data_IF_302384964436
#
_entry.id   IF_302384964436
#
_cell.length_a   1.000
_cell.length_b   1.000
_cell.length_c   1.000
_cell.angle_alpha   90.00
_cell.angle_beta   90.00
_cell.angle_gamma   90.00
#
_symmetry.space_group_name_H-M   'P 1'
#
loop_
_entity.id
_entity.type
_entity.pdbx_description
1 polymer ?
#
# COMPACT_ATOMS: atom_id res chain seq x y z
N UNK A 1 -0.21 30.26 22.40
CA UNK A 1 -0.40 29.30 20.30
C UNK A 1 -0.72 28.14 20.27
N UNK A 2 -1.58 27.88 19.55
CA UNK A 2 -1.66 26.16 19.19
C UNK A 2 -0.20 25.77 18.03
N UNK A 3 0.82 25.45 18.30
CA UNK A 3 1.45 24.97 17.51
C UNK A 3 0.69 24.04 16.31
N UNK A 4 1.68 24.64 15.02
CA UNK A 4 0.82 24.00 13.71
C UNK A 4 1.65 22.46 13.91
N UNK A 5 0.94 21.74 12.87
CA UNK A 5 0.92 20.18 13.16
C UNK A 5 1.73 20.41 11.61
N UNK A 6 3.19 19.46 11.59
CA UNK A 6 4.18 19.79 10.79
C UNK A 6 4.22 18.42 9.99
N UNK A 7 3.71 17.81 8.95
CA UNK A 7 3.80 16.59 8.17
C UNK A 7 5.05 15.75 7.88
N UNK A 8 5.60 16.73 7.63
CA UNK A 8 7.28 16.56 7.67
C UNK A 8 8.11 15.75 8.68
N UNK A 9 7.42 16.55 9.94
CA UNK A 9 8.27 15.59 11.33
C UNK A 9 7.58 14.86 12.15
N UNK A 10 7.23 13.91 11.59
CA UNK A 10 6.74 12.17 11.58
C UNK A 10 7.41 11.04 10.83
N UNK A 11 6.97 10.10 11.68
CA UNK A 11 7.60 8.67 10.42
C UNK A 11 5.63 8.51 9.86
N UNK A 12 6.25 7.54 8.59
CA UNK A 12 5.46 7.35 7.82
C UNK A 12 6.09 5.92 7.47
N UNK A 13 4.97 5.12 7.37
CA UNK A 13 5.21 3.82 7.03
C UNK A 13 5.20 3.65 5.04
N UNK A 14 6.29 3.17 4.41
CA UNK A 14 6.50 3.17 3.10
C UNK A 14 6.17 1.81 2.56
N UNK A 15 6.25 0.84 2.72
CA UNK A 15 6.32 -0.33 2.45
C UNK A 15 6.55 -1.40 2.93
N UNK A 16 5.60 -2.62 2.83
CA UNK A 16 6.12 -4.10 3.76
C UNK A 16 7.75 -4.62 3.14
N UNK A 17 8.53 -4.70 4.23
CA UNK A 17 9.98 -5.16 4.21
C UNK A 17 9.43 -6.62 2.89
N UNK A 18 8.55 -7.03 3.08
CA UNK A 18 9.02 -8.65 2.45
C UNK A 18 8.51 -8.21 1.15
N UNK A 19 8.14 -7.00 0.57
CA UNK A 19 7.58 -6.50 -0.69
C UNK A 19 8.28 -6.09 -1.50
N UNK A 20 9.71 -5.64 -0.87
CA UNK A 20 10.96 -4.81 -0.93
C UNK A 20 11.88 -5.98 -1.99
N UNK A 21 12.33 -5.40 -3.28
CA UNK A 21 13.31 -6.40 -4.08
C UNK A 21 14.60 -5.40 -3.11
N UNK A 22 15.47 -6.70 -2.91
CA UNK A 22 16.82 -6.01 -2.29
C UNK A 22 17.84 -6.34 -3.57
N UNK A 23 17.41 -6.63 -4.01
CA UNK A 23 18.90 -6.71 -5.61
C UNK A 23 18.13 -5.15 -6.49
N UNK A 24 17.40 -4.49 -6.21
CA UNK A 24 16.69 -3.45 -7.41
C UNK A 24 15.97 -2.05 -6.56
N UNK A 25 16.52 -0.81 -7.49
CA UNK A 25 16.34 0.52 -6.36
C UNK A 25 14.44 0.35 -6.53
N UNK A 26 13.68 0.85 -5.53
CA UNK A 26 12.57 0.50 -5.46
C UNK A 26 12.11 2.19 -5.83
N UNK A 27 11.29 2.69 -6.66
CA UNK A 27 10.60 4.18 -6.80
C UNK A 27 9.33 4.07 -5.22
N UNK A 28 9.44 4.69 -5.18
CA UNK A 28 8.11 5.56 -3.65
C UNK A 28 7.97 7.10 -3.96
N UNK A 29 6.81 7.31 -3.66
CA UNK A 29 6.08 8.78 -3.18
C UNK A 29 5.89 8.82 -1.98
N UNK A 30 5.33 9.84 -1.23
CA UNK A 30 5.54 9.77 0.13
C UNK A 30 5.68 11.50 -0.06
N UNK A 31 4.17 12.58 0.29
CA UNK A 31 3.79 14.18 0.80
C UNK A 31 4.28 14.57 -0.72
N UNK A 32 4.52 13.64 -1.94
CA UNK A 32 5.00 14.55 -3.32
C UNK A 32 6.52 14.33 -3.43
N UNK A 33 7.24 14.06 -2.52
CA UNK A 33 8.49 13.60 -2.41
C UNK A 33 8.81 12.40 -3.24
N UNK A 34 9.36 12.56 -4.39
CA UNK A 34 9.76 11.16 -5.56
C UNK A 34 10.92 10.56 -4.62
N UNK A 35 11.36 9.38 -3.90
CA UNK A 35 11.87 8.85 -3.52
C UNK A 35 12.53 7.39 -3.95
N UNK A 36 13.57 7.04 -3.22
CA UNK A 36 14.50 5.75 -3.83
C UNK A 36 14.50 4.91 -2.74
N UNK A 37 14.23 3.70 -2.90
CA UNK A 37 14.19 2.68 -1.60
C UNK A 37 15.37 1.79 -1.82
N UNK A 38 16.88 1.73 -1.66
CA UNK A 38 17.87 0.12 -1.70
C UNK A 38 18.31 0.05 -0.74
N UNK A 39 19.10 -0.96 -0.99
CA UNK A 39 19.56 -1.67 -0.01
C UNK A 39 20.92 -2.09 -0.31
N UNK A 40 22.11 -2.11 0.53
CA UNK A 40 23.46 -2.55 -0.07
C UNK A 40 23.56 -3.71 0.21
N UNK A 41 24.31 -4.55 -0.76
CA UNK A 41 23.92 -6.14 -0.66
C UNK A 41 24.37 -6.62 0.55
N UNK A 42 25.83 -5.98 1.25
CA UNK A 42 26.23 -6.20 2.28
C UNK A 42 25.36 -5.87 3.69
N UNK A 43 24.31 -4.95 4.02
CA UNK A 43 23.70 -4.22 4.51
C UNK A 43 22.18 -5.45 5.06
N UNK A 44 22.05 -5.41 6.23
CA UNK A 44 20.25 -5.37 6.74
C UNK A 44 19.43 -4.38 5.93
N UNK A 45 19.92 -3.36 6.59
CA UNK A 45 19.09 -1.80 6.32
C UNK A 45 18.95 -1.39 5.18
N UNK A 46 17.71 -1.17 4.94
CA UNK A 46 17.69 -0.15 3.75
C UNK A 46 17.52 1.31 4.14
N UNK A 47 18.03 1.99 2.74
CA UNK A 47 18.47 3.22 2.30
C UNK A 47 17.28 4.04 1.87
N UNK A 48 16.82 5.06 2.17
CA UNK A 48 16.06 5.73 1.54
C UNK A 48 16.09 7.37 1.05
N UNK A 49 16.28 7.26 -0.38
CA UNK A 49 17.01 8.34 -0.86
C UNK A 49 16.12 9.22 -1.65
N UNK A 50 16.20 10.71 -1.98
CA UNK A 50 15.37 11.63 -2.68
C UNK A 50 15.78 10.45 -4.30
N UNK A 51 14.55 10.39 -4.57
CA UNK A 51 15.19 9.78 -6.19
C UNK A 51 15.52 10.74 -7.39
N UNK A 52 16.53 11.23 -7.05
CA UNK A 52 17.14 12.59 -8.12
C UNK A 52 18.84 12.63 -7.63
N UNK A 53 19.21 12.00 -9.04
CA UNK A 53 21.13 12.26 -8.62
C UNK A 53 21.22 13.63 -9.21
N UNK A 54 22.42 14.29 -8.61
CA UNK A 54 22.60 15.52 -7.86
C UNK A 54 23.57 15.86 -9.40
N UNK A 55 23.99 15.26 -9.85
CA UNK A 55 24.63 15.24 -11.33
C UNK A 55 23.49 16.45 -11.98
N UNK A 56 22.27 15.24 -12.92
CA UNK A 56 21.60 16.08 -13.85
C UNK A 56 19.84 15.09 -13.54
N UNK A 57 20.01 15.06 -12.41
CA UNK A 57 18.64 15.12 -11.87
C UNK A 57 17.96 14.00 -12.41
N UNK A 58 18.26 12.84 -13.04
CA UNK A 58 18.09 11.67 -13.54
C UNK A 58 17.95 10.53 -11.76
N UNK A 59 16.44 9.68 -12.48
CA UNK A 59 16.24 9.15 -11.30
C UNK A 59 17.01 8.14 -10.79
N UNK A 60 17.28 8.03 -9.42
CA UNK A 60 18.26 6.61 -8.97
C UNK A 60 17.31 5.65 -8.70
N UNK A 61 15.88 5.51 -8.66
CA UNK A 61 15.53 4.19 -9.00
C UNK A 61 15.56 3.51 -9.97
N UNK A 62 16.01 4.35 -11.36
CA UNK A 62 16.22 3.55 -12.57
C UNK A 62 17.72 3.22 -12.73
N UNK A 63 18.72 3.18 -11.55
CA UNK A 63 19.82 2.86 -10.73
C UNK A 63 20.20 1.41 -10.85
N UNK A 64 21.16 0.78 -10.05
CA UNK A 64 21.51 -0.19 -10.00
C UNK A 64 22.20 -0.28 -8.60
N UNK A 65 22.45 -1.41 -7.85
CA UNK A 65 23.40 -1.86 -6.53
C UNK A 65 24.90 -2.26 -7.01
N UNK A 66 25.53 -1.75 -7.21
CA UNK A 66 26.92 -2.10 -8.19
C UNK A 66 27.58 -3.30 -7.33
N UNK A 67 28.20 -3.94 -8.02
CA UNK A 67 28.49 -5.24 -7.56
C UNK A 67 29.75 -5.05 -6.68
N UNK A 68 30.81 -4.42 -7.05
CA UNK A 68 31.89 -4.21 -6.59
C UNK A 68 31.91 -3.57 -5.06
N UNK A 69 31.67 -2.35 -5.53
CA UNK A 69 31.18 -1.02 -4.47
C UNK A 69 30.33 -1.36 -3.40
N UNK A 70 28.83 -2.23 -3.42
CA UNK A 70 27.80 -2.43 -2.97
C UNK A 70 27.07 -0.95 -3.09
N UNK A 71 27.71 0.30 -3.42
CA UNK A 71 27.20 1.74 -3.73
C UNK A 71 25.72 1.34 -4.65
N UNK A 72 24.42 2.81 -4.33
CA UNK A 72 23.74 2.95 -5.76
C UNK A 72 24.59 3.71 -6.44
N UNK A 73 24.03 3.30 -7.60
CA UNK A 73 24.89 3.69 -9.28
C UNK A 73 23.60 4.20 -9.83
N UNK A 74 23.94 5.40 -10.16
CA UNK A 74 22.99 6.01 -11.13
C UNK A 74 23.28 5.48 -12.62
N UNK A 75 21.89 4.72 -13.30
CA UNK A 75 22.05 4.64 -14.38
C UNK A 75 22.31 5.46 -15.58
N UNK A 76 22.49 6.86 -15.40
CA UNK A 76 22.91 7.51 -16.64
C UNK A 76 24.12 7.62 -16.77
N UNK A 77 25.14 7.83 -15.75
CA UNK A 77 26.55 8.16 -15.62
C UNK A 77 27.64 7.49 -14.85
N UNK A 78 27.02 6.22 -14.32
CA UNK A 78 27.85 5.71 -13.27
C UNK A 78 28.13 6.28 -11.79
N UNK A 79 27.66 7.32 -11.33
CA UNK A 79 28.04 8.37 -10.49
C UNK A 79 27.52 7.32 -9.02
N UNK A 80 28.30 6.94 -8.31
CA UNK A 80 27.92 5.90 -6.97
C UNK A 80 27.60 6.73 -6.02
N UNK A 81 26.70 6.26 -5.09
CA UNK A 81 26.55 6.67 -3.86
C UNK A 81 26.69 5.88 -2.41
N UNK A 82 27.37 6.22 -1.62
CA UNK A 82 26.93 5.31 -0.52
C UNK A 82 25.92 5.30 0.24
N UNK A 83 25.84 4.39 1.82
CA UNK A 83 24.62 4.32 2.37
C UNK A 83 24.06 6.05 3.17
N UNK A 84 25.45 7.08 2.97
CA UNK A 84 24.82 8.29 3.50
C UNK A 84 24.46 8.81 2.44
N UNK A 85 24.47 8.98 1.51
CA UNK A 85 24.16 9.74 0.08
C UNK A 85 25.56 10.12 -0.28
N UNK A 86 26.86 9.41 0.38
CA UNK A 86 27.86 10.60 -0.06
C UNK A 86 28.27 9.81 -1.27
N UNK A 87 28.85 10.49 -2.60
CA UNK A 87 29.71 10.20 -3.88
C UNK A 87 30.87 9.72 -3.59
N UNK A 88 30.90 8.44 -3.71
CA UNK A 88 32.23 7.68 -3.99
C UNK A 88 33.05 7.52 -4.69
N UNK A 89 32.01 7.48 -6.46
CA UNK A 89 33.15 6.78 -7.54
C UNK A 89 32.44 7.98 -8.35
N UNK A 90 32.73 8.68 -9.58
CA UNK A 90 32.86 9.51 -10.95
C UNK A 90 33.74 8.68 -11.73
N UNK A 91 32.92 7.97 -12.81
CA UNK A 91 33.70 7.69 -13.49
C UNK A 91 33.96 8.22 -14.71
N UNK A 92 34.45 9.25 -14.64
CA UNK A 92 34.68 10.42 -15.70
C UNK A 92 35.68 11.05 -15.33
N UNK A 93 36.43 11.26 -14.19
CA UNK A 93 37.24 11.99 -13.64
C UNK A 93 38.49 11.06 -12.70
N UNK A 94 39.65 10.80 -13.14
CA UNK A 94 40.85 10.30 -12.40
C UNK A 94 41.29 11.12 -11.12
N UNK A 95 40.24 12.21 -10.96
CA UNK A 95 41.18 13.12 -9.70
C UNK A 95 40.00 13.17 -8.59
N UNK A 96 40.62 12.14 -8.12
CA UNK A 96 39.54 11.67 -6.31
C UNK A 96 39.54 12.72 -5.50
N UNK A 97 40.25 13.71 -5.27
CA UNK A 97 40.50 14.66 -4.69
C UNK A 97 38.82 15.88 -5.02
N UNK A 98 38.15 15.55 -5.78
CA UNK A 98 37.36 16.20 -6.30
C UNK A 98 35.99 15.84 -5.48
N UNK A 99 35.71 14.47 -5.11
CA UNK A 99 34.72 14.16 -3.95
C UNK A 99 35.07 14.54 -2.61
N UNK A 100 36.07 14.52 -1.99
CA UNK A 100 36.54 15.36 -1.09
C UNK A 100 36.09 16.63 -0.96
N UNK A 101 36.32 17.49 -1.96
CA UNK A 101 36.44 18.73 -2.03
C UNK A 101 34.70 19.17 -1.54
N UNK A 102 34.25 18.65 -2.52
CA UNK A 102 32.60 19.13 -3.07
C UNK A 102 31.49 17.87 -2.39
N UNK A 103 31.94 17.13 -1.62
CA UNK A 103 31.40 16.50 -0.52
C UNK A 103 29.93 16.36 -0.73
N UNK A 104 29.34 17.43 0.05
CA UNK A 104 28.48 18.08 0.26
C UNK A 104 27.34 18.37 -1.12
N UNK A 105 28.25 19.23 -2.20
CA UNK A 105 27.26 19.38 -3.50
C UNK A 105 27.08 18.04 -4.26
N UNK A 106 27.83 17.15 -3.98
CA UNK A 106 27.92 15.69 -5.00
C UNK A 106 27.04 14.97 -3.82
N UNK A 107 26.29 15.07 -2.83
CA UNK A 107 25.39 13.82 -2.40
C UNK A 107 24.02 14.18 -2.37
N UNK A 108 24.06 12.41 -2.44
CA UNK A 108 22.08 12.67 -2.65
C UNK A 108 21.85 12.92 -1.27
N UNK A 109 20.62 13.22 -1.30
CA UNK A 109 19.29 13.68 -0.44
C UNK A 109 19.18 12.46 0.76
N UNK A 110 19.73 11.88 1.77
CA UNK A 110 20.08 10.56 2.52
C UNK A 110 18.76 10.78 3.45
N UNK A 111 17.19 10.02 3.88
CA UNK A 111 16.48 10.34 4.67
C UNK A 111 16.48 9.24 5.91
N UNK A 112 16.25 9.81 6.77
CA UNK A 112 16.47 8.75 8.41
C UNK A 112 15.27 7.75 7.89
N UNK A 113 15.73 6.76 8.01
CA UNK A 113 15.00 5.06 8.01
C UNK A 113 14.81 4.44 8.97
N UNK A 114 14.08 3.51 9.40
CA UNK A 114 13.78 2.60 10.71
C UNK A 114 13.08 1.34 9.79
N UNK A 115 13.48 0.11 10.47
CA UNK A 115 12.84 -1.69 9.80
C UNK A 115 12.26 -2.02 11.04
N UNK A 116 11.01 -1.53 11.47
CA UNK A 116 10.26 -2.04 12.57
C UNK A 116 8.56 -2.79 12.11
N UNK A 117 8.45 -3.87 12.70
CA UNK A 117 7.41 -4.19 12.45
C UNK A 117 6.86 -5.10 10.76
N UNK A 118 7.57 -5.81 10.50
CA UNK A 118 7.80 -6.21 9.19
C UNK A 118 7.33 -4.68 7.96
N UNK A 119 7.70 -3.38 8.22
CA UNK A 119 7.30 -2.00 7.39
C UNK A 119 9.07 -1.29 7.41
N UNK A 120 9.06 -1.07 6.02
CA UNK A 120 9.97 0.13 6.12
C UNK A 120 9.65 1.56 6.49
N UNK A 121 10.10 2.28 7.59
CA UNK A 121 9.48 3.40 7.91
C UNK A 121 10.76 4.95 7.53
N UNK A 122 10.32 6.05 6.92
CA UNK A 122 10.70 7.22 6.55
C UNK A 122 10.31 8.54 7.27
N UNK A 123 11.67 9.26 7.42
CA UNK A 123 10.92 10.51 8.32
C UNK A 123 11.40 11.35 7.04
N UNK A 124 10.71 12.37 6.73
CA UNK A 124 10.39 13.00 5.18
C UNK A 124 10.99 14.15 5.29
N UNK A 125 12.33 14.43 6.83
CA UNK A 125 13.15 15.64 6.71
C UNK A 125 14.50 15.65 6.91
N UNK A 126 15.23 15.44 5.88
CA UNK A 126 16.54 15.22 6.00
C UNK A 126 17.49 16.32 6.90
N UNK A 127 17.31 17.48 7.67
CA UNK A 127 17.83 17.87 8.46
C UNK A 127 17.15 17.89 9.83
N UNK A 128 16.36 17.17 10.21
CA UNK A 128 15.92 16.95 11.66
C UNK A 128 16.14 15.70 12.21
N UNK A 129 17.24 14.73 11.83
CA UNK A 129 17.40 13.63 12.26
C UNK A 129 17.46 13.43 13.90
N UNK A 130 17.71 14.41 14.77
CA UNK A 130 17.82 14.35 16.22
C UNK A 130 16.47 14.05 16.55
N UNK A 131 15.47 14.79 15.70
CA UNK A 131 13.96 15.08 16.60
C UNK A 131 13.56 13.59 15.72
N UNK A 132 13.73 13.23 14.59
CA UNK A 132 13.84 11.68 13.90
C UNK A 132 13.84 10.75 14.84
N UNK A 133 14.85 10.65 15.68
CA UNK A 133 15.70 10.19 16.64
C UNK A 133 14.87 10.02 18.19
N UNK A 134 14.52 11.02 18.34
CA UNK A 134 13.60 11.30 19.56
C UNK A 134 12.23 11.08 19.19
N UNK A 135 11.74 10.97 18.22
CA UNK A 135 10.10 11.04 18.09
C UNK A 135 9.93 9.22 17.56
N UNK A 136 8.75 8.90 19.07
CA UNK A 136 8.54 7.79 18.71
C UNK A 136 7.87 6.95 17.07
N UNK A 137 8.13 6.09 16.91
CA UNK A 137 7.11 5.13 15.73
C UNK A 137 5.26 5.33 16.17
N UNK A 138 4.73 5.50 15.52
CA UNK A 138 3.02 5.12 15.40
C UNK A 138 2.93 3.96 15.46
N UNK A 139 3.78 2.92 16.14
CA UNK A 139 2.92 1.17 16.23
C UNK A 139 1.72 1.08 17.10
N UNK A 140 1.22 0.27 16.29
CA UNK A 140 -0.05 -0.20 17.26
C UNK A 140 0.17 -1.17 17.88
N UNK A 141 0.32 -0.82 19.12
CA UNK A 141 0.11 -2.54 20.51
C UNK A 141 -0.28 -4.10 20.64
N UNK A 142 -1.02 -4.00 19.22
CA UNK A 142 -1.46 -4.96 18.27
C UNK A 142 -0.45 -5.73 17.54
N UNK A 143 0.73 -4.98 17.15
CA UNK A 143 1.86 -5.85 16.39
C UNK A 143 2.75 -5.97 17.34
N UNK A 144 2.42 -7.16 17.84
CA UNK A 144 3.72 -7.12 18.81
C UNK A 144 3.58 -8.60 19.37
N UNK A 145 4.68 -9.37 18.49
CA UNK A 145 4.67 -11.14 18.55
C UNK A 145 4.94 -11.98 20.12
N UNK A 146 5.37 -10.88 21.10
CA UNK A 146 5.53 -10.99 22.49
C UNK A 146 4.39 -11.43 23.03
N UNK A 147 3.22 -10.47 22.51
CA UNK A 147 2.01 -10.53 23.44
C UNK A 147 0.82 -12.03 22.52
N UNK A 148 1.48 -12.44 21.96
CA UNK A 148 1.00 -13.89 20.33
C UNK A 148 0.29 -13.49 19.62
N UNK A 149 0.55 -12.12 19.01
CA UNK A 149 -0.13 -11.82 17.84
C UNK A 149 0.90 -12.29 16.14
N UNK A 150 -0.03 -12.55 15.65
CA UNK A 150 0.42 -12.48 14.41
C UNK A 150 -0.55 -11.69 13.17
N UNK A 151 0.23 -11.28 11.88
CA UNK A 151 -0.08 -10.28 11.09
C UNK A 151 0.19 -10.67 9.99
N UNK A 152 -0.56 -9.99 8.92
CA UNK A 152 -0.22 -9.92 7.48
C UNK A 152 -0.38 -8.69 7.16
N UNK A 153 0.79 -7.94 6.16
CA UNK A 153 0.85 -6.77 5.80
C UNK A 153 0.29 -6.81 4.13
N UNK A 154 -0.25 -5.46 4.40
CA UNK A 154 -0.78 -4.82 2.68
C UNK A 154 -0.57 -3.72 2.15
N UNK A 155 -0.50 -3.15 1.21
CA UNK A 155 -0.06 -2.22 0.61
C UNK A 155 -0.89 -1.61 -0.88
N UNK A 156 -1.21 -0.73 -0.99
CA UNK A 156 -1.89 0.18 -2.02
C UNK A 156 -2.06 1.38 -2.33
N UNK A 157 -1.64 1.52 -3.32
CA UNK A 157 -1.95 2.88 -3.70
C UNK A 157 -3.55 3.34 -4.47
N UNK A 158 -3.98 3.90 -3.85
CA UNK A 158 -5.44 4.75 -4.00
C UNK A 158 -5.58 5.93 -4.68
N UNK A 159 -7.01 6.02 -5.89
CA UNK A 159 -6.77 7.11 -6.12
C UNK A 159 -7.93 8.38 -5.92
N UNK A 160 -7.91 9.10 -4.93
CA UNK A 160 -8.14 9.59 -3.44
C UNK A 160 -7.36 10.20 -2.85
N UNK A 161 -7.34 11.11 -2.14
CA UNK A 161 -6.61 11.63 -1.14
C UNK A 161 -6.59 11.36 0.04
N UNK A 162 -5.34 11.57 0.73
CA UNK A 162 -5.15 11.34 2.47
C UNK A 162 -5.99 11.69 3.12
N UNK A 163 -7.15 12.79 3.32
CA UNK A 163 -8.01 13.32 3.97
C UNK A 163 -9.14 11.95 3.72
N UNK A 164 -9.48 12.16 2.39
CA UNK A 164 -10.50 11.04 2.16
C UNK A 164 -10.47 9.48 2.59
N UNK A 165 -9.02 9.04 2.06
CA UNK A 165 -8.84 8.00 3.14
C UNK A 165 -8.71 7.75 4.54
N UNK A 166 -8.79 9.07 5.16
CA UNK A 166 -8.75 8.58 6.90
C UNK A 166 -10.25 8.65 6.66
N UNK A 167 -11.18 9.58 6.37
CA UNK A 167 -12.43 9.31 6.42
C UNK A 167 -12.86 8.16 6.19
N UNK A 168 -12.94 7.24 5.36
CA UNK A 168 -13.38 6.04 4.52
C UNK A 168 -12.99 4.96 5.90
N UNK A 169 -12.03 4.92 6.54
CA UNK A 169 -10.94 4.32 7.46
C UNK A 169 -11.84 4.49 8.44
N UNK A 170 -12.12 6.05 8.88
CA UNK A 170 -13.08 6.32 10.16
C UNK A 170 -14.43 6.08 10.05
N UNK A 171 -14.91 6.12 9.45
CA UNK A 171 -16.19 5.71 9.63
C UNK A 171 -16.82 3.93 8.83
N UNK A 172 -17.25 2.89 10.24
CA UNK A 172 -17.58 1.86 9.77
C UNK A 172 -19.08 1.39 9.15
N UNK A 173 -19.23 2.89 9.08
CA UNK A 173 -21.06 2.74 8.42
C UNK A 173 -21.07 2.50 7.03
N UNK A 174 -20.24 2.77 6.11
CA UNK A 174 -20.54 2.00 4.84
C UNK A 174 -20.01 0.69 4.89
N UNK A 175 -19.51 -0.17 5.52
CA UNK A 175 -18.94 -1.17 5.17
C UNK A 175 -19.84 -2.70 4.72
N UNK A 176 -21.21 -2.23 5.64
CA UNK A 176 -22.20 -3.04 5.18
C UNK A 176 -22.80 -3.00 3.57
N UNK A 177 -22.76 -1.55 3.33
CA UNK A 177 -23.50 -1.00 2.02
C UNK A 177 -22.12 -1.68 0.90
N UNK A 178 -21.04 -0.95 1.11
CA UNK A 178 -20.00 -0.61 0.03
C UNK A 178 -18.79 -1.91 -0.63
N UNK A 179 -18.90 -2.24 0.77
CA UNK A 179 -18.70 -3.89 0.79
C UNK A 179 -19.44 -5.11 1.04
N UNK A 180 -20.81 -5.41 0.34
CA UNK A 180 -21.41 -6.32 0.46
C UNK A 180 -21.01 -7.47 -0.13
N UNK A 181 -21.18 -8.65 0.13
CA UNK A 181 -21.38 -9.46 -0.45
C UNK A 181 -19.27 -9.87 -0.26
N UNK A 182 -18.77 -9.26 0.46
CA UNK A 182 -17.56 -9.37 0.35
C UNK A 182 -17.17 -9.57 2.07
N UNK A 183 -17.11 -8.25 2.69
CA UNK A 183 -17.02 -7.99 3.92
C UNK A 183 -18.00 -7.96 5.26
N UNK A 184 -19.00 -7.20 3.78
CA UNK A 184 -20.22 -6.73 4.79
C UNK A 184 -21.62 -7.32 4.29
N UNK A 185 -22.67 -7.38 4.77
CA UNK A 185 -24.05 -7.48 4.46
C UNK A 185 -25.10 -6.54 4.88
N UNK A 186 -25.40 -6.04 3.54
CA UNK A 186 -26.71 -5.01 3.54
C UNK A 186 -27.81 -4.80 4.50
N UNK A 187 -27.44 -6.18 5.20
CA UNK A 187 -29.36 -6.10 5.69
C UNK A 187 -28.65 -6.03 7.30
N UNK A 188 -27.37 -6.23 7.70
CA UNK A 188 -26.83 -5.85 9.07
C UNK A 188 -26.69 -4.49 9.47
N UNK A 189 -27.45 -3.64 8.05
CA UNK A 189 -27.14 -1.67 8.19
C UNK A 189 -27.81 -1.48 9.67
N UNK A 190 -27.51 -0.72 10.73
CA UNK A 190 -28.05 -0.03 11.82
C UNK A 190 -27.23 1.03 12.16
N UNK A 191 -27.68 1.77 13.29
CA UNK A 191 -26.92 2.85 13.90
C UNK A 191 -25.72 2.14 14.60
N UNK A 192 -24.75 3.11 14.71
CA UNK A 192 -23.67 3.10 14.99
C UNK A 192 -23.09 3.94 16.25
N UNK A 193 -23.40 3.91 17.62
CA UNK A 193 -23.67 4.92 18.37
C UNK A 193 -21.78 5.30 18.71
N UNK A 194 -20.90 6.22 17.91
CA UNK A 194 -19.79 6.39 18.27
C UNK A 194 -19.78 7.09 19.40
N UNK A 195 -18.89 6.97 20.52
CA UNK A 195 -18.80 8.24 21.15
C UNK A 195 -16.80 8.43 21.36
N UNK A 196 -16.85 10.21 20.89
CA UNK A 196 -15.38 10.58 21.37
C UNK A 196 -15.02 10.71 22.16
N UNK A 197 -14.03 9.59 22.90
CA UNK A 197 -13.63 9.37 24.60
C UNK A 197 -12.06 10.32 24.74
N UNK A 198 -11.47 10.38 23.39
CA UNK A 198 -10.18 11.09 23.93
C UNK A 198 -9.90 12.56 21.99
N UNK A 199 -9.65 13.42 22.25
CA UNK A 199 -9.62 14.33 20.88
C UNK A 199 -8.16 15.64 21.61
N UNK A 200 -7.00 14.98 21.00
CA UNK A 200 -6.44 16.17 20.81
C UNK A 200 -4.84 16.53 19.67
N UNK A 201 -4.43 16.73 19.92
CA UNK A 201 -3.38 17.56 18.73
C UNK A 201 -2.65 16.05 17.96
N UNK A 202 -2.59 14.66 18.93
CA UNK A 202 -1.61 14.05 19.15
C UNK A 202 -2.41 12.59 18.96
N UNK A 203 -3.97 12.32 19.28
CA UNK A 203 -4.49 11.17 19.34
C UNK A 203 -5.81 11.71 19.56
N UNK A 204 -6.61 11.23 18.63
CA UNK A 204 -8.56 11.00 18.47
C UNK A 204 -8.43 9.72 18.79
N UNK A 205 -9.59 9.38 20.15
CA UNK A 205 -9.94 8.38 20.31
C UNK A 205 -11.83 7.88 20.40
N UNK A 206 -12.45 6.97 19.89
CA UNK A 206 -13.80 6.67 19.66
C UNK A 206 -13.98 5.47 20.17
N UNK A 207 -14.99 5.05 21.02
CA UNK A 207 -15.86 3.72 21.07
C UNK A 207 -16.56 3.24 20.32
N UNK A 208 -16.74 2.57 20.53
CA UNK A 208 -18.58 1.95 19.67
C UNK A 208 -18.40 0.53 20.50
N UNK A 209 -20.01 0.70 21.44
CA UNK A 209 -20.16 -0.05 22.40
C UNK A 209 -21.48 -0.86 21.85
N UNK A 210 -21.50 -2.46 21.12
CA UNK A 210 -22.54 -3.42 20.38
C UNK A 210 -22.58 -4.49 20.75
N UNK A 211 -22.38 -5.29 19.94
CA UNK A 211 -22.29 -6.88 20.54
C UNK A 211 -21.10 -7.15 20.13
N UNK A 212 -19.64 -6.74 19.49
CA UNK A 212 -18.64 -5.99 19.80
C UNK A 212 -18.01 -5.09 20.19
N UNK A 213 -17.44 -5.22 21.07
CA UNK A 213 -16.72 -3.34 21.75
C UNK A 213 -15.23 -3.38 20.57
N UNK A 214 -15.46 -2.11 20.50
CA UNK A 214 -14.61 -1.70 19.41
C UNK A 214 -13.69 -0.52 19.57
N UNK A 215 -12.67 -0.03 19.72
CA UNK A 215 -12.01 1.28 19.91
C UNK A 215 -11.04 1.74 18.97
N UNK A 216 -11.80 2.59 18.12
CA UNK A 216 -11.22 3.20 17.32
C UNK A 216 -9.90 4.46 17.68
N UNK A 217 -8.67 4.00 16.81
CA UNK A 217 -7.63 5.18 17.63
C UNK A 217 -7.09 5.87 16.34
N UNK A 218 -7.06 7.54 16.04
CA UNK A 218 -6.57 8.24 15.35
C UNK A 218 -5.41 8.56 15.35
N UNK A 219 -3.80 8.29 15.30
CA UNK A 219 -2.68 9.22 15.50
C UNK A 219 -2.12 9.67 14.44
N UNK A 220 -1.93 10.98 14.48
CA UNK A 220 -1.93 11.56 13.36
C UNK A 220 -0.08 11.34 12.92
N UNK A 221 0.03 11.37 11.71
CA UNK A 221 -0.72 11.82 10.42
C UNK A 221 -1.43 10.73 10.05
N UNK A 222 -0.75 9.45 10.48
CA UNK A 222 -1.05 8.14 9.44
C UNK A 222 -1.70 6.86 9.90
N UNK A 223 -1.95 7.13 11.47
CA UNK A 223 -2.41 5.44 11.90
C UNK A 223 -3.71 5.79 12.36
N UNK A 224 -4.51 5.03 11.56
CA UNK A 224 -5.86 4.89 12.28
C UNK A 224 -6.15 2.96 13.01
N UNK A 225 -6.32 2.72 13.56
CA UNK A 225 -6.75 1.98 14.38
C UNK A 225 -8.23 1.04 14.64
N UNK A 226 -8.67 -0.12 14.48
CA UNK A 226 -9.89 -1.08 15.09
C UNK A 226 -8.63 -1.96 16.26
N UNK A 227 -9.49 -1.79 17.23
CA UNK A 227 -8.86 -2.81 18.31
C UNK A 227 -10.35 -3.69 18.63
N UNK A 228 -11.01 -4.54 17.84
CA UNK A 228 -11.95 -5.55 17.97
C UNK A 228 -11.45 -6.78 19.40
N UNK A 229 -12.45 -7.03 20.40
CA UNK A 229 -12.29 -7.51 21.37
C UNK A 229 -13.48 -8.57 20.53
N UNK A 230 -13.54 -10.27 20.71
CA UNK A 230 -14.10 -10.65 20.38
C UNK A 230 -14.74 -12.46 22.08
N UNK A 231 -16.04 -11.52 22.37
CA UNK A 231 -16.81 -11.78 23.40
C UNK A 231 -15.83 -11.37 24.37
N UNK A 232 -15.92 -12.28 25.62
CA UNK A 232 -15.31 -12.39 27.03
C UNK A 232 -13.88 -13.35 26.97
N UNK A 233 -13.51 -13.52 25.71
CA UNK A 233 -12.08 -14.16 25.64
C UNK A 233 -11.34 -13.06 25.31
N UNK A 234 -9.52 -13.79 25.74
CA UNK A 234 -9.12 -12.77 25.17
C UNK A 234 -8.67 -12.93 23.99
N UNK A 235 -9.09 -13.63 23.19
CA UNK A 235 -9.31 -13.14 21.55
C UNK A 235 -9.09 -12.27 20.83
N UNK A 236 -8.10 -11.42 19.78
CA UNK A 236 -8.55 -10.38 19.64
C UNK A 236 -8.35 -10.36 18.42
N UNK A 237 -8.77 -9.42 17.43
CA UNK A 237 -8.58 -9.52 15.79
C UNK A 237 -8.33 -7.41 15.59
N UNK A 238 -7.27 -7.03 14.94
CA UNK A 238 -7.36 -5.77 14.82
C UNK A 238 -7.25 -5.33 13.64
N UNK A 239 -7.09 -4.34 13.18
CA UNK A 239 -6.86 -3.13 11.94
C UNK A 239 -6.19 -2.37 12.07
N UNK A 240 -4.67 -2.39 11.40
CA UNK A 240 -4.13 -1.14 11.66
C UNK A 240 -3.74 -0.91 10.03
N UNK A 241 -4.55 0.89 10.19
CA UNK A 241 -4.06 0.84 8.83
C UNK A 241 -3.55 2.52 9.05
N UNK A 242 -2.23 2.18 8.19
CA UNK A 242 -1.40 3.53 7.62
C UNK A 242 -1.89 4.57 6.66
N UNK A 243 -2.86 5.97 6.56
CA UNK A 243 -3.32 6.55 5.51
C UNK A 243 -1.68 6.97 5.45
N UNK A 244 -1.63 7.39 3.92
CA UNK A 244 0.15 7.78 3.74
C UNK A 244 -0.36 8.97 2.87
N UNK A 245 -0.32 10.46 2.50
CA UNK A 245 -0.40 10.94 1.65
C UNK A 245 0.78 10.94 0.00
N UNK A 246 0.49 10.99 -0.91
CA UNK A 246 1.10 10.38 -2.30
C UNK A 246 1.23 11.43 -2.82
N UNK A 247 0.29 12.08 -3.18
CA UNK A 247 0.11 13.37 -4.07
C UNK A 247 -1.21 13.85 -4.29
N UNK A 248 -1.15 14.92 -4.64
CA UNK A 248 -2.89 15.06 -4.85
C UNK A 248 -4.02 14.13 -5.17
N UNK A 249 -5.42 14.58 -5.05
CA UNK A 249 -5.71 13.63 -5.62
C UNK A 249 -5.52 11.44 -5.40
N UNK A 250 -4.19 11.44 -4.61
CA UNK A 250 -3.75 10.02 -4.19
C UNK A 250 -3.14 9.85 -2.70
N UNK A 251 -3.54 9.10 -2.45
CA UNK A 251 -2.97 8.01 -1.02
C UNK A 251 -2.59 6.51 -1.40
N UNK A 252 -1.94 6.18 0.05
CA UNK A 252 -1.85 5.23 -0.10
C UNK A 252 -1.78 4.57 1.31
N UNK A 253 -2.72 2.95 1.27
CA UNK A 253 -3.09 1.95 2.41
C UNK A 253 -2.04 1.21 2.72
N UNK A 254 -1.27 1.47 3.96
CA UNK A 254 -0.24 0.52 4.06
C UNK A 254 -1.03 -0.05 5.40
N UNK A 255 -1.74 -1.35 5.29
CA UNK A 255 -2.26 -2.28 6.24
C UNK A 255 -1.59 -3.28 6.78
N UNK A 256 -2.09 -3.56 8.33
CA UNK A 256 -1.67 -4.90 9.14
C UNK A 256 -3.10 -5.06 9.72
N UNK A 257 -3.19 -6.36 9.53
CA UNK A 257 -4.25 -7.04 9.80
C UNK A 257 -4.07 -8.53 11.38
N UNK A 258 -3.85 -7.83 12.25
CA UNK A 258 -3.32 -9.10 13.36
C UNK A 258 -4.11 -9.63 14.21
N UNK A 259 -4.10 -10.54 14.40
CA UNK A 259 -4.80 -11.45 14.97
C UNK A 259 -3.80 -12.64 16.35
N UNK A 260 -4.52 -12.49 17.72
CA UNK A 260 -3.82 -13.96 18.32
C UNK A 260 -4.16 -14.89 18.26
N UNK A 261 -5.59 -15.09 17.57
CA UNK A 261 -6.24 -16.92 17.44
C UNK A 261 -6.22 -17.36 15.98
N UNK A 262 -6.43 -18.21 15.65
CA UNK A 262 -6.95 -19.03 14.51
C UNK A 262 -4.98 -18.87 13.45
N UNK A 263 -4.28 -19.03 14.21
CA UNK A 263 -2.60 -18.60 13.62
C UNK A 263 -2.17 -19.54 12.55
N UNK A 264 -2.70 -20.70 12.41
CA UNK A 264 -3.01 -21.81 11.66
C UNK A 264 -3.26 -21.78 10.40
N UNK A 265 -4.52 -20.97 10.40
CA UNK A 265 -5.22 -20.67 9.38
C UNK A 265 -4.71 -19.28 8.30
N UNK A 266 -3.90 -18.14 8.96
CA UNK A 266 -3.19 -17.18 8.58
C UNK A 266 -2.10 -17.92 7.31
N UNK A 267 -1.38 -19.63 7.92
CA UNK A 267 0.05 -19.85 7.70
C UNK A 267 -0.53 -20.66 6.17
N UNK A 268 -2.04 -20.86 6.07
CA UNK A 268 -2.57 -21.67 4.93
C UNK A 268 -3.15 -21.19 3.66
N UNK A 269 -3.66 -19.86 4.47
CA UNK A 269 -3.94 -19.17 2.96
C UNK A 269 -2.70 -18.54 2.20
N UNK A 270 -2.51 -18.55 1.24
CA UNK A 270 -1.28 -17.83 0.48
C UNK A 270 -1.77 -16.26 0.76
N UNK A 271 -0.82 -15.46 0.71
CA UNK A 271 -1.34 -13.69 0.71
C UNK A 271 -1.63 -13.64 -0.67
N UNK A 272 -1.60 -14.01 -1.61
CA UNK A 272 -2.08 -13.47 -2.59
C UNK A 272 -3.18 -13.78 -2.33
N UNK A 273 -3.35 -14.98 -2.49
CA UNK A 273 -4.68 -15.54 -2.46
C UNK A 273 -6.16 -14.65 -1.82
N UNK A 274 -5.78 -14.31 -0.53
CA UNK A 274 -6.39 -13.53 0.43
C UNK A 274 -6.48 -11.91 -0.39
N UNK A 275 -5.53 -11.37 -0.87
CA UNK A 275 -5.57 -10.22 -1.50
C UNK A 275 -6.27 -9.96 -2.69
N UNK A 276 -6.39 -11.36 -3.12
CA UNK A 276 -7.47 -10.94 -4.67
C UNK A 276 -9.07 -11.51 -4.45
N UNK A 277 -9.41 -11.71 -3.27
CA UNK A 277 -10.52 -12.46 -2.74
C UNK A 277 -11.51 -11.88 -2.12
N UNK A 278 -10.32 -10.44 -1.07
CA UNK A 278 -11.02 -9.86 -0.32
C UNK A 278 -10.35 -8.72 -0.06
N UNK A 279 -9.00 -8.31 -0.02
CA UNK A 279 -8.72 -6.98 0.21
C UNK A 279 -8.43 -6.29 -1.45
N UNK A 280 -8.06 -6.93 -2.05
CA UNK A 280 -8.75 -6.09 -3.46
C UNK A 280 -9.92 -5.56 -3.79
N UNK A 281 -10.91 -6.57 -3.39
CA UNK A 281 -12.53 -6.35 -3.68
C UNK A 281 -13.19 -5.21 -2.78
N UNK A 282 -12.35 -4.55 -1.44
CA UNK A 282 -12.71 -3.60 -0.52
C UNK A 282 -12.69 -2.51 -0.95
N UNK A 283 -10.92 -2.79 -0.81
CA UNK A 283 -10.62 -0.84 -1.82
C UNK A 283 -11.03 -0.49 -2.79
N UNK A 284 -11.11 -1.35 -3.84
CA UNK A 284 -12.07 -1.21 -5.42
C UNK A 284 -13.64 -0.73 -5.06
N UNK A 285 -14.41 -1.67 -4.15
CA UNK A 285 -15.77 -0.90 -3.79
C UNK A 285 -15.50 0.63 -3.63
N UNK A 286 -14.23 1.26 -2.77
CA UNK A 286 -14.12 2.34 -2.17
C UNK A 286 -13.34 3.11 -3.58
N UNK A 287 -12.95 3.30 -4.28
CA UNK A 287 -12.12 4.05 -5.03
C UNK A 287 -12.95 4.67 -6.07
N UNK A 288 -13.97 4.06 -6.42
CA UNK A 288 -14.86 4.88 -7.41
C UNK A 288 -15.77 5.96 -6.61
N UNK A 289 -16.37 5.29 -5.92
CA UNK A 289 -16.99 6.33 -5.03
C UNK A 289 -16.43 7.73 -4.80
N UNK A 290 -15.42 7.35 -3.61
CA UNK A 290 -14.90 8.02 -3.16
C UNK A 290 -13.54 8.98 -3.89
N UNK A 291 -13.45 8.88 -5.44
CA UNK A 291 -12.60 9.84 -6.23
C UNK A 291 -13.55 10.80 -6.58
N UNK A 292 -15.21 10.20 -6.81
CA UNK A 292 -16.14 11.81 -7.11
C UNK A 292 -16.57 12.30 -6.47
N UNK A 293 -16.84 11.45 -5.00
CA UNK A 293 -17.13 12.50 -3.95
C UNK A 293 -16.21 13.54 -3.57
N UNK A 294 -14.31 13.05 -3.41
CA UNK A 294 -13.63 14.06 -2.89
C UNK A 294 -13.95 15.19 -4.14
N UNK A 295 -13.83 15.02 -5.88
CA UNK A 295 -13.95 15.78 -6.51
C UNK A 295 -15.34 16.78 -5.54
N UNK A 296 -16.22 16.59 -6.07
CA UNK A 296 -17.63 17.20 -5.24
C UNK A 296 -17.56 18.06 -4.05
N UNK A 297 -16.54 17.46 -3.27
CA UNK A 297 -16.36 18.04 -1.87
C UNK A 297 -15.29 19.44 -2.39
N UNK A 298 -14.30 19.63 -2.79
CA UNK A 298 -13.65 20.21 -4.10
C UNK A 298 -14.66 21.21 -4.12
N UNK A 299 -15.24 21.37 -4.69
CA UNK A 299 -16.01 21.83 -6.30
C UNK A 299 -16.81 23.10 -4.91
N UNK A 300 -17.57 21.80 -4.15
CA UNK A 300 -18.67 23.12 -2.59
C UNK A 300 -17.70 23.75 -2.10
N UNK A 301 -16.35 23.51 -1.92
CA UNK A 301 -15.76 24.00 -1.16
C UNK A 301 -14.97 25.60 -1.25
N UNK A 302 -15.23 25.72 -2.75
CA UNK A 302 -15.41 27.38 -3.29
C UNK A 302 -16.11 28.20 -2.97
N UNK A 303 -17.16 27.57 -2.59
CA UNK A 303 -18.52 28.32 -2.10
C UNK A 303 -18.36 28.05 -0.73
N UNK A 304 -18.54 27.27 0.39
CA UNK A 304 -19.01 26.57 1.42
C UNK A 304 -18.17 26.22 1.85
N UNK A 305 -18.34 25.77 3.62
CA UNK A 305 -17.76 24.96 4.41
C UNK A 305 -17.83 23.70 4.36
N UNK A 306 -16.74 22.70 4.31
CA UNK A 306 -16.96 21.27 4.43
C UNK A 306 -18.14 21.13 5.68
N UNK A 307 -18.19 21.89 7.00
CA UNK A 307 -19.20 21.58 7.68
C UNK A 307 -20.89 21.64 6.87
N UNK A 308 -21.24 22.65 5.49
CA UNK A 308 -22.28 22.22 5.34
C UNK A 308 -22.44 21.54 3.89
N UNK A 309 -21.39 21.52 3.09
CA UNK A 309 -21.14 20.15 1.68
C UNK A 309 -21.47 19.34 2.35
N UNK A 310 -21.19 19.15 3.68
CA UNK A 310 -21.31 17.56 4.18
C UNK A 310 -22.72 17.69 4.66
N UNK A 311 -23.29 16.64 4.80
CA UNK A 311 -24.51 16.28 5.74
C UNK A 311 -24.21 14.93 6.75
N UNK A 312 -24.05 15.44 7.47
CA UNK A 312 -23.29 13.92 8.99
C UNK A 312 -24.21 14.33 10.04
N UNK A 313 -25.77 13.90 9.79
CA UNK A 313 -26.60 13.82 11.04
C UNK A 313 -26.72 12.97 12.15
N UNK A 314 -25.97 11.94 11.55
CA UNK A 314 -26.12 10.30 13.02
C UNK A 314 -24.65 10.73 13.60
N UNK A 315 -24.40 9.99 14.98
CA UNK A 315 -23.80 9.61 15.76
C UNK A 315 -22.81 8.86 15.00
N UNK A 316 -22.68 8.00 14.07
CA UNK A 316 -21.67 7.73 12.86
C UNK A 316 -20.63 8.51 12.12
N UNK A 317 -21.35 9.43 11.97
CA UNK A 317 -20.30 10.66 11.50
C UNK A 317 -19.23 11.02 12.86
N UNK A 318 -19.86 10.87 13.57
CA UNK A 318 -18.63 11.86 14.74
C UNK A 318 -17.40 11.64 14.87
N UNK A 319 -16.72 10.88 14.47
CA UNK A 319 -15.52 10.13 14.26
C UNK A 319 -14.73 11.26 12.92
N UNK A 320 -15.69 11.59 11.85
CA UNK A 320 -15.07 12.28 10.66
C UNK A 320 -15.42 13.36 11.04
N UNK A 321 -16.22 13.80 11.68
CA UNK A 321 -16.18 15.25 11.85
C UNK A 321 -15.41 15.85 13.12
N UNK A 322 -14.42 14.80 13.89
CA UNK A 322 -13.88 15.33 14.82
C UNK A 322 -12.26 14.92 14.14
N UNK A 323 -12.27 14.20 12.75
CA UNK A 323 -10.94 14.37 12.31
C UNK A 323 -10.82 15.55 11.28
N UNK A 324 -12.21 16.00 10.59
CA UNK A 324 -12.00 17.59 10.17
C UNK A 324 -12.05 18.45 11.18
N UNK A 325 -12.33 18.49 11.79
CA UNK A 325 -11.84 19.74 12.84
C UNK A 325 -10.77 19.60 13.68
N UNK A 326 -9.90 18.60 13.59
CA UNK A 326 -8.75 18.41 14.11
C UNK A 326 -7.92 18.92 12.71
N UNK A 327 -8.23 18.24 11.97
CA UNK A 327 -7.14 18.99 10.42
C UNK A 327 -7.61 20.33 10.08
N UNK A 328 -8.42 20.98 10.60
CA UNK A 328 -8.80 22.88 10.35
C UNK A 328 -8.08 23.32 11.55
N UNK A 329 -8.05 22.87 12.46
CA UNK A 329 -7.39 23.19 14.17
C UNK A 329 -6.00 23.52 14.18
N UNK A 330 -5.47 22.29 13.52
CA UNK A 330 -3.71 22.11 13.70
C UNK A 330 -3.24 22.22 12.05
N UNK A 331 -4.01 22.04 11.26
CA UNK A 331 -3.13 21.58 9.62
C UNK A 331 -3.79 22.80 8.44
N UNK A 332 -5.02 23.50 10.16
CA UNK A 332 -5.49 24.90 8.39
C UNK A 332 -5.91 24.50 7.41
N UNK A 333 -6.87 23.42 7.47
CA UNK A 333 -6.96 22.60 6.43
C UNK A 333 -6.68 22.25 5.27
N UNK A 334 -5.60 22.09 5.04
CA UNK A 334 -4.43 21.80 4.03
C UNK A 334 -3.33 21.22 4.46
N UNK A 335 -2.77 19.97 3.43
CA UNK A 335 -1.51 19.39 3.05
C UNK A 335 -0.81 19.84 3.00
N UNK A 336 0.53 19.76 3.26
CA UNK A 336 1.94 20.94 2.93
C UNK A 336 2.86 20.48 1.26
N UNK A 337 1.81 20.72 0.16
CA UNK A 337 1.89 20.26 -1.33
C UNK A 337 2.75 21.54 -1.80
N UNK A 338 2.61 22.97 -1.55
CA UNK A 338 3.12 24.05 -1.65
C UNK A 338 4.83 23.99 -0.93
N UNK A 339 5.09 23.14 -0.04
CA UNK A 339 6.72 23.33 0.59
C UNK A 339 7.05 22.06 -0.53
N UNK A 340 6.30 21.52 -1.03
CA UNK A 340 6.99 20.37 -2.01
C UNK A 340 7.27 20.89 -3.60
N UNK A 341 6.03 22.18 -3.84
CA UNK A 341 6.54 22.85 -5.15
C UNK A 341 5.07 22.15 -6.01
N UNK A 342 4.28 21.86 -5.20
CA UNK A 342 3.29 21.26 -5.71
C UNK A 342 1.89 22.40 -5.96
N UNK A 343 1.83 23.54 -6.66
CA UNK A 343 0.24 24.62 -6.22
C UNK A 343 -0.54 24.29 -6.59
N UNK A 344 -0.61 23.32 -7.89
CA UNK A 344 -2.24 23.03 -8.48
C UNK A 344 -2.83 21.66 -7.96
N UNK A 345 -3.80 21.80 -7.05
CA UNK A 345 -4.62 20.44 -6.67
C UNK A 345 -5.51 20.60 -7.03
N UNK A 346 -5.90 20.79 -7.86
CA UNK A 346 -7.22 21.01 -8.81
C UNK A 346 -7.44 19.22 -9.10
N UNK A 347 -8.52 18.73 -8.72
CA UNK A 347 -9.50 17.37 -9.06
C UNK A 347 -10.07 17.48 -10.26
N UNK A 348 -9.80 15.72 -11.05
CA UNK A 348 -10.91 15.65 -11.91
C UNK A 348 -11.33 14.39 -11.58
N UNK A 349 -13.05 14.14 -12.22
CA UNK A 349 -12.86 12.59 -12.20
C UNK A 349 -12.70 12.14 -13.32
N UNK A 350 -12.05 11.29 -13.13
CA UNK A 350 -11.79 10.14 -14.36
C UNK A 350 -12.79 8.98 -14.22
N UNK A 351 -13.31 9.10 -15.23
CA UNK A 351 -14.50 7.59 -15.51
C UNK A 351 -13.76 6.55 -16.34
N UNK A 352 -12.63 6.41 -16.28
CA UNK A 352 -11.83 5.40 -16.89
C UNK A 352 -11.23 4.30 -15.89
N UNK A 353 -12.75 3.63 -15.54
CA UNK A 353 -12.54 2.59 -14.19
C UNK A 353 -11.14 1.42 -14.58
N UNK A 354 -10.83 1.63 -15.75
CA UNK A 354 -8.94 0.62 -15.69
C UNK A 354 -8.11 1.62 -15.27
N UNK A 355 -8.03 2.52 -15.07
CA UNK A 355 -6.95 3.43 -14.74
C UNK A 355 -7.25 3.46 -12.98
N UNK A 356 -8.50 4.03 -12.91
CA UNK A 356 -8.97 3.93 -11.03
C UNK A 356 -8.62 2.68 -10.79
N UNK A 357 -9.18 1.43 -10.74
CA UNK A 357 -8.78 0.11 -10.42
C UNK A 357 -7.28 -0.47 -10.86
N UNK A 358 -6.70 0.24 -11.42
CA UNK A 358 -5.24 -0.65 -11.90
C UNK A 358 -5.12 -1.27 -11.02
N UNK A 359 -5.17 -2.49 -10.86
CA UNK A 359 -4.50 -3.01 -9.61
C UNK A 359 -2.98 -4.15 -10.17
N UNK A 360 -2.77 -3.65 -11.26
CA UNK A 360 -1.19 -4.39 -11.87
C UNK A 360 -0.30 -3.27 -10.98
N UNK A 361 -0.94 -1.89 -11.43
CA UNK A 361 0.22 -0.82 -11.20
C UNK A 361 0.16 0.05 -9.93
N UNK A 362 -0.46 -0.24 -9.08
CA UNK A 362 -1.26 0.71 -7.92
C UNK A 362 -0.96 -1.09 -6.69
N UNK A 363 -0.69 -2.50 -7.22
CA UNK A 363 -0.17 -3.50 -6.24
C UNK A 363 0.45 -4.67 -6.61
N UNK A 364 0.03 -5.32 -7.69
CA UNK A 364 0.48 -6.44 -8.24
C UNK A 364 1.91 -6.51 -8.35
N UNK A 365 2.34 -5.36 -8.97
CA UNK A 365 4.15 -5.53 -9.42
C UNK A 365 4.55 -5.07 -8.18
N UNK A 366 4.25 -4.55 -7.69
CA UNK A 366 4.84 -4.19 -5.97
C UNK A 366 4.77 -5.24 -5.06
N UNK A 367 3.78 -5.77 -5.05
CA UNK A 367 3.52 -7.14 -3.89
C UNK A 367 4.46 -8.14 -3.98
N UNK A 368 5.37 -8.85 -3.71
CA UNK A 368 6.08 -10.19 -3.77
C UNK A 368 4.83 -11.26 -3.97
N UNK A 369 4.60 -11.38 -2.92
CA UNK A 369 3.66 -12.52 -3.21
C UNK A 369 2.44 -12.89 -4.02
N UNK A 370 1.98 -10.86 -4.66
CA UNK A 370 1.15 -10.89 -6.36
C UNK A 370 1.91 -11.43 -7.41
N UNK A 371 2.82 -10.62 -6.97
CA UNK A 371 4.29 -11.00 -8.30
C UNK A 371 4.44 -12.06 -9.15
N UNK A 372 4.33 -12.84 -8.10
CA UNK A 372 4.87 -14.34 -7.89
C UNK A 372 4.08 -15.69 -8.17
N UNK A 373 3.51 -14.48 -7.44
CA UNK A 373 1.79 -16.20 -7.94
C UNK A 373 1.75 -15.43 -9.72
N UNK A 374 1.38 -14.07 -10.15
CA UNK A 374 1.04 -14.01 -11.37
C UNK A 374 2.31 -14.54 -12.61
N UNK A 375 3.21 -14.50 -11.89
CA UNK A 375 4.12 -15.43 -12.93
C UNK A 375 4.31 -16.76 -13.27
N UNK A 376 4.13 -17.09 -11.87
CA UNK A 376 4.18 -18.75 -11.45
C UNK A 376 2.93 -19.18 -12.61
N UNK A 377 1.59 -18.62 -12.65
CA UNK A 377 0.52 -18.62 -13.63
C UNK A 377 1.24 -18.64 -14.57
N UNK A 378 1.45 -17.77 -15.41
CA UNK A 378 2.68 -17.29 -16.37
C UNK A 378 3.31 -18.79 -16.84
N UNK A 379 3.93 -19.36 -16.05
CA UNK A 379 4.29 -20.38 -16.28
C UNK A 379 4.05 -21.43 -16.75
N UNK A 380 3.11 -21.74 -15.21
CA UNK A 380 2.19 -22.84 -15.56
C UNK A 380 1.23 -22.75 -16.77
N UNK A 381 0.78 -21.95 -17.21
CA UNK A 381 0.07 -21.79 -18.47
C UNK A 381 1.17 -22.15 -19.73
N UNK A 382 2.07 -21.62 -19.62
CA UNK A 382 3.24 -22.30 -20.65
C UNK A 382 3.24 -23.63 -20.54
N UNK A 383 3.75 -24.44 -19.50
CA UNK A 383 4.09 -25.30 -19.04
C UNK A 383 2.97 -26.54 -19.31
N UNK A 384 1.60 -26.25 -18.72
CA UNK A 384 -0.03 -26.88 -19.93
C UNK A 384 0.36 -26.91 -21.46
N UNK A 385 0.13 -25.71 -21.43
CA UNK A 385 0.37 -25.30 -23.42
C UNK A 385 1.36 -26.51 -24.18
N UNK A 386 2.34 -26.57 -23.39
CA UNK A 386 3.57 -27.47 -24.10
C UNK A 386 2.84 -29.30 -23.54
N UNK A 387 2.78 -29.04 -22.37
CA UNK A 387 2.47 -30.71 -22.24
C UNK A 387 0.93 -30.71 -23.13
N UNK A 388 0.08 -30.59 -23.35
CA UNK A 388 -1.07 -30.97 -23.93
C UNK A 388 -0.42 -30.84 -25.49
N UNK A 389 0.16 -30.07 -26.07
CA UNK A 389 1.13 -30.68 -27.48
C UNK A 389 1.62 -31.49 -27.85
N UNK A 390 2.91 -31.81 -26.38
CA UNK A 390 3.18 -33.38 -26.27
C UNK A 390 2.36 -34.79 -26.49
N UNK A 391 1.28 -34.49 -25.58
CA UNK A 391 0.00 -35.38 -25.29
C UNK A 391 -0.48 -35.72 -26.65
N UNK A 392 -0.93 -34.51 -27.48
CA UNK A 392 -1.31 -34.53 -28.99
C UNK A 392 -0.36 -35.61 -29.77
N UNK A 393 0.75 -35.22 -29.71
CA UNK A 393 1.66 -35.73 -31.10
C UNK A 393 1.71 -37.14 -30.27
N UNK A 394 1.92 -37.12 -29.22
CA UNK A 394 2.01 -38.80 -28.89
C UNK A 394 0.72 -39.74 -29.14
N UNK A 395 -0.21 -39.18 -28.72
CA UNK A 395 -1.63 -39.81 -29.26
C UNK A 395 -1.78 -39.90 -30.93
N UNK A 396 -0.71 -38.73 -31.62
CA UNK A 396 -1.21 -39.11 -33.61
C UNK A 396 0.52 -39.81 -33.51
N UNK A 397 1.12 -40.34 -33.24
CA UNK A 397 2.17 -41.15 -33.90
C UNK A 397 2.26 -42.42 -32.82
N UNK A 398 1.25 -42.79 -31.70
CA UNK A 398 1.25 -43.98 -31.35
C UNK A 398 0.91 -45.19 -31.86
N UNK A 399 1.07 -46.30 -32.03
CA UNK A 399 0.98 -47.20 -33.13
C UNK A 399 -0.81 -47.77 -32.40
N UNK A 400 -1.72 -48.29 -33.30
CA UNK A 400 -2.93 -48.36 -33.23
C UNK A 400 -3.20 -48.68 -32.04
N UNK A 401 -2.71 -50.41 -31.68
CA UNK A 401 -2.49 -51.59 -30.54
C UNK A 401 -2.47 -50.28 -29.29
N UNK A 402 -1.75 -49.67 -28.75
CA UNK A 402 -1.30 -48.27 -27.69
C UNK A 402 -2.43 -47.66 -27.85
N UNK A 403 -2.71 -46.71 -29.41
CA UNK A 403 -3.96 -45.85 -29.00
C UNK A 403 -5.32 -46.71 -28.83
N UNK A 404 -5.52 -47.44 -29.07
CA UNK A 404 -6.51 -48.42 -28.83
C UNK A 404 -6.84 -48.63 -27.29
N UNK A 405 -5.60 -48.56 -26.33
CA UNK A 405 -5.82 -48.81 -25.33
C UNK A 405 -5.83 -47.30 -24.42
N UNK A 406 -4.71 -46.46 -24.75
CA UNK A 406 -4.66 -45.73 -23.75
C UNK A 406 -5.01 -44.11 -24.61
N UNK A 407 -5.50 -43.83 -25.84
CA UNK A 407 -5.81 -42.84 -26.53
C UNK A 407 -6.70 -42.28 -25.90
N UNK A 408 -7.91 -42.60 -24.85
CA UNK A 408 -8.97 -42.12 -24.44
C UNK A 408 -8.31 -41.54 -23.14
N UNK A 409 -7.23 -42.15 -22.18
CA UNK A 409 -6.14 -41.72 -21.35
C UNK A 409 -5.79 -40.48 -21.76
N UNK A 410 -5.10 -40.65 -22.56
CA UNK A 410 -4.39 -38.88 -23.18
C UNK A 410 -5.20 -37.93 -24.03
N UNK A 411 -6.46 -38.40 -24.59
CA UNK A 411 -7.33 -37.09 -24.90
C UNK A 411 -7.88 -36.58 -23.54
N UNK A 412 -8.24 -37.35 -22.50
CA UNK A 412 -8.45 -36.72 -21.34
C UNK A 412 -7.44 -35.58 -20.95
N UNK A 413 -6.23 -36.33 -20.94
CA UNK A 413 -5.48 -35.17 -20.14
C UNK A 413 -5.23 -34.38 -20.90
N UNK A 414 -5.32 -34.40 -22.50
CA UNK A 414 -5.38 -33.17 -23.31
C UNK A 414 -6.72 -32.04 -22.78
N UNK A 415 -7.62 -32.47 -22.76
CA UNK A 415 -8.72 -31.85 -22.06
C UNK A 415 -8.56 -31.39 -20.35
N UNK A 416 -8.21 -32.20 -19.66
CA UNK A 416 -7.64 -31.41 -18.37
C UNK A 416 -6.38 -30.00 -18.04
N UNK A 417 -5.42 -30.31 -19.03
CA UNK A 417 -4.66 -29.47 -18.93
C UNK A 417 -5.20 -28.48 -20.40
N UNK A 418 -5.99 -28.23 -20.91
CA UNK A 418 -6.81 -27.10 -21.68
C UNK A 418 -7.32 -26.70 -20.65
N UNK A 419 -7.95 -27.49 -19.79
CA UNK A 419 -9.40 -27.05 -18.82
C UNK A 419 -8.39 -25.59 -17.98
N UNK A 420 -7.25 -26.43 -17.29
CA UNK A 420 -6.79 -25.71 -16.29
C UNK A 420 -6.00 -24.38 -16.98
N UNK A 421 -5.46 -24.74 -18.06
CA UNK A 421 -4.98 -23.52 -18.63
C UNK A 421 -5.67 -22.57 -19.14
N UNK A 422 -7.25 -22.91 -19.54
CA UNK A 422 -8.16 -21.91 -19.66
C UNK A 422 -9.11 -21.04 -18.71
N UNK A 423 -9.07 -21.78 -17.20
CA UNK A 423 -9.23 -21.33 -15.74
C UNK A 423 -8.00 -20.63 -15.41
N UNK A 424 -6.47 -20.69 -15.56
CA UNK A 424 -5.42 -20.04 -15.22
C UNK A 424 -5.55 -18.36 -16.10
N UNK A 425 -5.94 -18.70 -17.51
CA UNK A 425 -5.68 -17.62 -18.72
C UNK A 425 -6.83 -16.40 -18.54
N UNK A 426 -8.19 -17.05 -18.58
CA UNK A 426 -9.22 -16.60 -18.42
C UNK A 426 -10.10 -16.03 -17.50
N UNK A 427 -9.83 -16.75 -15.91
CA UNK A 427 -9.93 -16.37 -14.45
C UNK A 427 -9.33 -16.40 -13.49
N UNK A 428 -8.11 -16.78 -13.81
CA UNK A 428 -6.87 -16.11 -12.69
C UNK A 428 -6.39 -15.06 -12.81
N UNK A 429 -5.72 -15.01 -14.50
CA UNK A 429 -4.68 -13.82 -13.84
C UNK A 429 -5.26 -12.89 -14.38
N UNK A 430 -6.49 -11.77 -15.37
CA UNK A 430 -6.82 -11.01 -15.52
C UNK A 430 -7.29 -10.79 -14.02
N UNK A 431 -7.39 -11.16 -13.09
CA UNK A 431 -7.54 -10.84 -11.23
C UNK A 431 -6.31 -10.35 -10.73
N UNK A 432 -5.05 -10.38 -11.45
CA UNK A 432 -4.57 -9.75 -11.32
C UNK A 432 -3.64 -8.32 -11.47
N UNK A 433 -5.04 -7.99 -12.48
CA UNK A 433 -4.49 -6.70 -13.58
C UNK A 433 -5.56 -5.43 -13.38
N UNK A 434 -7.06 -6.34 -13.50
CA UNK A 434 -8.60 -5.83 -13.41
C UNK A 434 -9.49 -6.63 -13.50
N UNK A 435 -10.43 -6.23 -12.51
CA UNK A 435 -11.90 -7.01 -11.98
C UNK A 435 -12.76 -5.51 -11.61
N UNK A 436 -13.75 -5.41 -12.56
CA UNK A 436 -14.84 -4.21 -12.63
C UNK A 436 -15.00 -4.39 -10.92
N UNK A 437 -15.53 -3.94 -10.29
CA UNK A 437 -16.17 -3.70 -8.47
C UNK A 437 -17.95 -2.80 -9.30
N UNK A 438 -19.22 -3.83 -9.52
CA UNK A 438 -20.16 -2.63 -9.86
C UNK A 438 -20.84 -3.53 -8.56
N UNK A 439 -21.26 -2.39 -7.21
CA UNK A 439 -21.87 -2.22 -6.58
C UNK A 439 -23.30 -3.31 -6.80
N UNK A 440 -24.15 -2.75 -7.73
CA UNK A 440 -25.53 -3.66 -8.52
C UNK A 440 -24.89 -4.90 -8.49
N UNK A 441 -24.04 -5.23 -9.00
CA UNK A 441 -24.05 -6.83 -8.79
C UNK A 441 -23.74 -7.68 -7.94
N UNK A 442 -23.73 -7.07 -7.00
CA UNK A 442 -23.03 -7.34 -5.79
C UNK A 442 -25.21 -8.09 -5.43
N UNK A 443 -25.32 -9.16 -5.26
CA UNK A 443 -26.51 -9.24 -4.25
C UNK A 443 -27.26 -9.90 -3.23
#
# INVERSE_FOLDING_TARGET
MISEFNFFHHWYPLIPIEDIDSNSPTPVTLLGLRLVIWKPRSSTYYQVFLDQCPHRLAPLSEGRIDENSDNLMCSYHGWEFDQNGICTSIPQTENTKILTKNKQQFACVSFPSRQINGLLWVWPDKNSQDLANKTPLPLSPQIDADKGFIWSSYVRDMAYDWQTLVENVADPSHVPYAHHGVQGNRNNGQPIPIEIVKSTPNVIEAKIERALNSTITFEPPCRLEYAIKIGDSNKQVGLVVYCVPVAPGKSRLVGQFPRNFAKSLMKIIPRWWEHLTTRHLVLEGDMILLQQQEYYLQEKQETQSWKTAYQLPTEADRLVIEFRRWFDTYCQGKLPWEQVGINDTHLTINDNRHEVLDRYHQHTQHCSSCRNALNNVKKLQFILLILAIFSLIGCSIMPDEFRQQWGLLLGGFIVIELGIYSWLKWWLEPRFYFVDYIHADKK
#
